data_IF_528733250180
#
_entry.id   IF_528733250180
#
_cell.length_a   1.000
_cell.length_b   1.000
_cell.length_c   1.000
_cell.angle_alpha   90.00
_cell.angle_beta   90.00
_cell.angle_gamma   90.00
#
_symmetry.space_group_name_H-M   'P 1'
#
loop_
_entity.id
_entity.type
_entity.pdbx_description
1 polymer ?
#
# COMPACT_ATOMS: atom_id res chain seq x y z
N UNK A 1 22.76 -1.75 -9.26
CA UNK A 1 21.32 -2.57 -9.07
C UNK A 1 20.94 -2.50 -7.68
N UNK A 2 19.79 -1.98 -7.61
CA UNK A 2 19.05 -2.09 -6.52
C UNK A 2 18.31 -3.30 -6.33
N UNK A 3 17.99 -4.03 -4.83
CA UNK A 3 17.54 -5.12 -5.15
C UNK A 3 15.80 -4.38 -4.57
N UNK A 4 14.71 -4.92 -4.88
CA UNK A 4 13.46 -4.42 -4.78
C UNK A 4 13.43 -5.20 -3.58
N UNK A 5 12.86 -4.86 -2.38
CA UNK A 5 12.18 -4.97 -1.47
C UNK A 5 10.30 -5.24 -1.90
N UNK A 6 9.77 -6.66 -0.79
CA UNK A 6 8.70 -6.68 -1.47
C UNK A 6 8.27 -6.95 0.23
N UNK A 7 7.45 -5.97 0.24
CA UNK A 7 6.71 -5.99 1.95
C UNK A 7 4.91 -6.57 1.32
N UNK A 8 4.32 -7.67 1.97
CA UNK A 8 3.57 -8.38 1.97
C UNK A 8 2.52 -8.18 3.47
N UNK A 9 1.57 -7.44 3.11
CA UNK A 9 0.20 -7.06 4.42
C UNK A 9 -1.47 -8.23 4.05
N UNK A 10 -1.33 -8.68 5.16
CA UNK A 10 -2.82 -9.48 5.03
C UNK A 10 -3.60 -8.61 5.79
N UNK A 11 -4.91 -8.32 5.81
CA UNK A 11 -5.80 -7.55 6.42
C UNK A 11 -5.72 -8.63 7.81
N UNK A 12 -5.14 -7.85 9.38
CA UNK A 12 -5.44 -8.67 10.30
C UNK A 12 -7.07 -8.49 10.79
N UNK A 13 -7.24 -9.02 11.73
CA UNK A 13 -8.72 -9.17 11.96
C UNK A 13 -8.47 -8.23 13.17
N UNK A 14 -7.44 -8.11 13.95
CA UNK A 14 -8.12 -6.83 14.69
C UNK A 14 -7.85 -5.54 13.80
N UNK A 15 -8.67 -4.45 13.56
CA UNK A 15 -8.52 -3.68 12.38
C UNK A 15 -7.99 -2.68 12.77
N UNK A 16 -8.00 -1.95 14.45
CA UNK A 16 -6.81 -0.93 14.63
C UNK A 16 -5.00 -1.53 14.57
N UNK A 17 -4.98 -2.93 14.12
CA UNK A 17 -3.36 -2.70 14.03
C UNK A 17 -2.75 -2.88 12.86
N UNK A 18 -4.05 -3.01 11.84
CA UNK A 18 -3.74 -2.69 10.19
C UNK A 18 -2.96 -1.22 10.41
N UNK A 19 -3.48 -0.55 10.75
CA UNK A 19 -2.98 0.67 10.60
C UNK A 19 -1.57 1.01 11.63
N UNK A 20 -1.48 0.42 11.93
CA UNK A 20 -0.31 0.16 12.70
C UNK A 20 0.81 -0.66 12.24
N UNK A 21 0.78 -1.38 12.05
CA UNK A 21 1.39 -1.76 10.96
C UNK A 21 1.99 -1.47 9.62
N UNK A 22 0.80 -0.98 9.20
CA UNK A 22 1.14 -0.30 7.77
C UNK A 22 2.34 0.97 8.28
N UNK A 23 1.97 1.81 9.40
CA UNK A 23 2.97 3.08 9.54
C UNK A 23 4.31 2.44 10.33
N UNK A 24 4.60 1.02 10.97
CA UNK A 24 5.83 0.62 11.09
C UNK A 24 6.43 0.51 9.93
N UNK A 25 5.98 -0.14 8.74
CA UNK A 25 6.23 -0.44 8.09
C UNK A 25 7.07 0.66 6.90
N UNK A 26 6.27 1.23 6.73
CA UNK A 26 6.60 3.00 6.32
C UNK A 26 7.91 3.04 7.20
N UNK A 27 8.48 2.91 7.72
CA UNK A 27 9.81 3.56 8.70
C UNK A 27 10.76 2.91 7.88
N UNK A 28 10.59 2.31 6.87
CA UNK A 28 12.12 1.26 6.77
C UNK A 28 12.14 0.89 5.22
N UNK A 29 10.98 1.69 4.67
CA UNK A 29 10.99 1.94 2.78
C UNK A 29 12.15 2.55 2.67
N UNK A 30 12.33 1.87 1.33
CA UNK A 30 13.40 1.87 0.52
C UNK A 30 12.69 2.71 -0.89
N UNK A 31 13.56 3.40 -1.71
CA UNK A 31 12.77 3.75 -2.97
C UNK A 31 12.18 2.13 -3.59
N UNK A 32 12.81 1.47 -3.63
CA UNK A 32 13.03 -0.17 -4.47
C UNK A 32 11.46 -0.76 -3.87
N UNK A 33 10.93 0.46 -2.58
CA UNK A 33 10.09 -1.09 -1.93
C UNK A 33 8.93 -1.14 -2.40
N UNK A 34 8.28 -2.08 -2.75
CA UNK A 34 7.22 -2.36 -2.96
C UNK A 34 5.64 -2.68 -2.18
N UNK A 35 5.06 -2.80 -2.06
CA UNK A 35 4.00 -3.00 -1.05
C UNK A 35 2.38 -3.59 -1.53
N UNK A 36 2.72 -4.80 -1.02
CA UNK A 36 1.51 -5.83 -1.65
C UNK A 36 0.63 -5.70 -0.31
N UNK A 37 -0.69 -4.51 -0.42
CA UNK A 37 -1.81 -5.16 0.87
C UNK A 37 -2.90 -5.85 0.02
N UNK A 38 -2.75 -7.41 1.31
CA UNK A 38 -3.73 -7.52 0.56
C UNK A 38 -5.44 -7.19 1.58
N UNK A 39 -6.58 -7.92 0.89
CA UNK A 39 -8.04 -7.01 1.62
C UNK A 39 -8.38 -6.23 1.75
N UNK A 40 -7.82 -5.26 0.77
CA UNK A 40 -8.18 -3.78 0.65
C UNK A 40 -9.42 -3.06 1.02
N UNK A 41 -10.65 -4.20 0.57
CA UNK A 41 -12.15 -3.98 0.65
C UNK A 41 -12.93 -4.83 1.61
N UNK A 42 -11.60 -5.66 2.24
CA UNK A 42 -12.30 -6.46 3.65
C UNK A 42 -13.11 -5.71 4.29
N UNK A 43 -13.10 -4.61 4.76
CA UNK A 43 -13.87 -4.44 5.89
C UNK A 43 -13.90 -2.66 5.80
N UNK A 44 -14.82 -1.82 6.23
CA UNK A 44 -14.43 -0.26 6.42
C UNK A 44 -13.25 -0.44 6.61
N UNK A 45 -12.52 -0.65 7.79
CA UNK A 45 -11.14 0.33 8.21
C UNK A 45 -10.34 -0.30 7.54
N UNK A 46 -9.99 -1.04 6.46
CA UNK A 46 -9.32 -1.00 5.12
C UNK A 46 -9.42 -0.42 4.16
N UNK A 47 -10.61 -0.53 3.50
CA UNK A 47 -11.29 1.01 2.81
C UNK A 47 -10.64 1.85 3.18
N UNK A 48 -10.63 2.32 3.87
CA UNK A 48 -10.54 3.92 4.80
C UNK A 48 -8.86 3.90 4.30
N UNK A 49 -8.41 3.17 5.42
CA UNK A 49 -6.89 3.00 5.36
C UNK A 49 -6.34 2.80 4.05
N UNK A 50 -7.01 2.10 3.13
CA UNK A 50 -5.84 2.40 1.16
C UNK A 50 -6.73 3.70 0.55
N UNK A 51 -7.72 4.29 1.25
CA UNK A 51 -7.93 5.88 0.62
C UNK A 51 -7.10 6.60 1.02
N UNK A 52 -6.21 6.70 2.41
CA UNK A 52 -5.88 7.29 3.06
C UNK A 52 -4.28 7.09 2.60
N UNK A 53 -3.90 5.80 2.02
CA UNK A 53 -2.45 5.37 1.50
C UNK A 53 -2.28 6.47 0.32
N UNK A 54 -3.39 6.04 -0.74
CA UNK A 54 -3.23 6.25 -1.60
C UNK A 54 -3.48 8.22 -1.82
N UNK A 55 -3.56 8.58 -1.06
CA UNK A 55 -3.60 10.10 -0.84
C UNK A 55 -2.44 10.61 -0.05
N UNK A 56 -1.23 10.10 0.16
CA UNK A 56 0.07 10.46 1.23
C UNK A 56 0.70 10.60 -0.07
N UNK A 57 1.65 11.57 0.23
CA UNK A 57 2.33 12.04 -0.76
C UNK A 57 3.76 11.55 -0.37
N UNK A 58 4.42 10.26 0.04
CA UNK A 58 5.56 9.83 0.23
C UNK A 58 5.05 8.70 -0.67
N UNK A 59 3.69 8.11 -1.01
CA UNK A 59 3.08 7.27 -1.75
C UNK A 59 3.45 7.69 -3.45
N UNK A 60 3.89 7.38 -4.34
CA UNK A 60 3.90 7.58 -5.75
C UNK A 60 2.79 6.66 -6.67
N UNK A 61 2.92 5.59 -6.66
CA UNK A 61 1.95 4.31 -7.58
C UNK A 61 1.52 3.38 -6.66
N UNK A 62 0.06 3.91 -7.13
CA UNK A 62 -1.02 2.50 -6.56
C UNK A 62 -1.72 2.09 -7.65
N UNK A 63 -1.61 0.40 -7.02
CA UNK A 63 -2.78 0.18 -7.83
C UNK A 63 -3.73 -0.90 -7.52
N UNK A 64 -4.98 -0.52 -7.62
CA UNK A 64 -5.91 -1.07 -6.91
C UNK A 64 -6.62 -2.59 -7.60
N UNK A 65 -6.00 -3.40 -6.96
CA UNK A 65 -6.45 -4.89 -8.20
C UNK A 65 -7.81 -5.39 -7.40
N UNK A 66 -8.87 -4.74 -6.67
CA UNK A 66 -10.16 -4.88 -5.99
C UNK A 66 -9.60 -5.37 -5.05
N UNK A 67 -9.18 -6.81 -4.40
CA UNK A 67 -8.29 -7.52 -2.70
C UNK A 67 -7.27 -7.11 -2.91
N UNK A 68 -6.12 -6.95 -3.79
CA UNK A 68 -4.64 -6.22 -3.29
C UNK A 68 -4.66 -5.10 -4.05
N UNK A 69 -4.20 -4.48 -3.57
CA UNK A 69 -3.35 -2.88 -3.06
C UNK A 69 -1.78 -3.15 -3.50
N UNK A 70 -1.43 -2.71 -4.61
CA UNK A 70 0.37 -2.55 -4.75
C UNK A 70 0.51 -1.12 -4.35
N UNK A 71 1.44 -0.76 -3.80
CA UNK A 71 2.18 0.73 -3.67
C UNK A 71 3.48 0.70 -4.15
N UNK A 72 3.66 1.11 -4.87
CA UNK A 72 5.35 1.90 -5.50
C UNK A 72 5.48 3.40 -4.42
N UNK A 73 6.64 3.35 -4.08
CA UNK A 73 7.55 4.42 -3.61
C UNK A 73 8.36 4.91 -4.39
N UNK A 74 8.92 4.44 -5.81
CA UNK A 74 10.19 5.09 -6.38
C UNK A 74 9.69 6.85 -6.97
N UNK A 75 10.34 7.58 -6.64
CA UNK A 75 10.12 9.10 -6.44
C UNK A 75 10.54 9.50 -8.39
N UNK A 76 10.83 8.67 -9.27
CA UNK A 76 10.99 9.33 -10.15
C UNK A 76 10.13 9.22 -11.14
N UNK A 77 8.74 8.51 -10.55
CA UNK A 77 7.84 8.47 -11.48
C UNK A 77 6.85 9.74 -11.16
N UNK A 78 5.81 9.89 -11.58
CA UNK A 78 4.75 10.68 -11.41
C UNK A 78 3.95 10.36 -10.27
N UNK A 79 2.88 10.44 -9.45
CA UNK A 79 2.03 10.34 -8.71
C UNK A 79 1.05 10.00 -9.30
N UNK A 80 0.37 8.68 -9.23
CA UNK A 80 -0.97 8.37 -10.07
C UNK A 80 -1.43 7.25 -9.37
N UNK A 81 -2.78 6.93 -9.16
CA UNK A 81 -3.55 6.16 -8.68
C UNK A 81 -3.88 5.31 -9.54
N UNK A 82 -4.09 3.98 -10.10
CA UNK A 82 -4.85 3.19 -10.78
C UNK A 82 -5.44 2.69 -10.27
N UNK A 83 -6.86 1.74 -10.51
CA UNK A 83 -7.63 1.15 -10.77
C UNK A 83 -8.06 0.09 -11.82
N UNK A 84 -7.85 -1.27 -11.60
CA UNK A 84 -7.71 -2.06 -12.89
C UNK A 84 -8.72 -3.00 -12.60
N UNK A 85 -9.25 -3.15 -13.68
CA UNK A 85 -10.27 -4.26 -13.74
C UNK A 85 -10.35 -5.09 -14.08
N UNK A 86 -11.61 -6.42 -13.96
CA UNK A 86 -10.82 -7.75 -14.60
C UNK A 86 -12.09 -8.45 -15.41
#
# INVERSE_FOLDING_TARGET
LGQVDFVFFQAAQEKEKNRFYFEEAMKHIQPDTVFFLEGIRANQEMRALWKEICNRKDVILTFDLYQIGIIIFQPRFYKKNYVVYF
#
